data_IF_051374865646
#
_entry.id   IF_051374865646
#
_cell.length_a   1.000
_cell.length_b   1.000
_cell.length_c   1.000
_cell.angle_alpha   90.00
_cell.angle_beta   90.00
_cell.angle_gamma   90.00
#
_symmetry.space_group_name_H-M   'P 1'
#
loop_
_entity.id
_entity.type
_entity.pdbx_description
1 polymer ?
#
# COMPACT_ATOMS: atom_id res chain seq x y z
N UNK A 1 -6.73 8.82 -16.58
CA UNK A 1 -6.83 7.98 -15.63
C UNK A 1 -5.54 6.57 -15.79
N UNK A 2 -4.90 5.97 -14.90
CA UNK A 2 -3.81 5.89 -14.69
C UNK A 2 -4.29 3.98 -14.46
N UNK A 3 -4.13 2.94 -14.62
CA UNK A 3 -4.21 1.76 -13.83
C UNK A 3 -2.29 0.64 -14.27
N UNK A 4 -2.26 0.05 -13.18
CA UNK A 4 -0.92 -0.75 -12.95
C UNK A 4 -1.93 -1.75 -12.62
N UNK A 5 -1.73 -2.96 -13.58
CA UNK A 5 -1.88 -4.43 -13.67
C UNK A 5 -1.39 -5.46 -13.18
N UNK A 6 -1.04 -5.90 -11.65
CA UNK A 6 0.32 -7.05 -11.68
C UNK A 6 1.37 -6.64 -12.43
N UNK A 7 1.82 -5.22 -12.04
CA UNK A 7 3.03 -5.22 -12.81
C UNK A 7 4.41 -5.42 -12.27
N UNK A 8 5.20 -6.10 -12.45
CA UNK A 8 6.58 -6.64 -12.19
C UNK A 8 7.55 -6.13 -13.34
N UNK A 9 8.47 -5.68 -12.76
CA UNK A 9 9.59 -5.61 -13.49
C UNK A 9 11.10 -6.21 -12.82
N UNK A 10 11.42 -6.80 -13.41
CA UNK A 10 13.20 -7.26 -13.06
C UNK A 10 14.06 -6.52 -14.37
N UNK A 11 15.54 -6.98 -13.83
CA UNK A 11 16.40 -6.35 -14.66
C UNK A 11 17.61 -7.34 -14.66
N UNK A 12 17.94 -8.48 -15.99
CA UNK A 12 18.27 -9.72 -15.14
C UNK A 12 18.32 -10.52 -14.59
N UNK A 13 19.69 -11.23 -13.98
CA UNK A 13 19.67 -12.06 -13.29
C UNK A 13 19.69 -11.43 -11.87
N UNK A 14 19.21 -9.94 -11.64
CA UNK A 14 19.33 -9.28 -10.47
C UNK A 14 17.64 -9.31 -9.88
N UNK A 15 17.79 -8.54 -8.78
CA UNK A 15 16.20 -8.80 -7.81
C UNK A 15 14.91 -7.95 -8.22
N UNK A 16 14.00 -8.50 -8.31
CA UNK A 16 12.81 -7.73 -9.06
C UNK A 16 12.98 -6.26 -8.41
N UNK A 17 12.84 -5.19 -9.08
CA UNK A 17 13.00 -3.93 -8.92
C UNK A 17 11.43 -3.81 -8.30
N UNK A 18 10.10 -4.13 -8.92
CA UNK A 18 9.00 -4.03 -8.65
C UNK A 18 8.43 -5.06 -8.74
N UNK A 19 7.13 -5.89 -7.63
CA UNK A 19 6.54 -7.37 -8.09
C UNK A 19 5.20 -6.76 -7.71
N UNK A 20 4.47 -7.37 -8.50
CA UNK A 20 2.85 -7.54 -8.28
C UNK A 20 2.03 -6.37 -7.96
N UNK A 21 2.69 -4.94 -8.68
CA UNK A 21 2.30 -3.99 -7.97
C UNK A 21 0.72 -3.55 -9.07
N UNK A 22 0.07 -3.77 -7.97
CA UNK A 22 -1.89 -3.12 -8.73
C UNK A 22 -1.78 -1.59 -7.99
N UNK A 23 -2.27 -0.48 -9.05
CA UNK A 23 -3.18 0.85 -8.13
C UNK A 23 -3.46 1.47 -9.72
N UNK A 24 -4.76 1.80 -9.41
CA UNK A 24 -5.47 2.54 -9.88
C UNK A 24 -5.94 3.86 -9.86
N UNK A 25 -5.15 4.89 -10.12
CA UNK A 25 -5.08 6.56 -10.17
C UNK A 25 -6.35 6.91 -10.95
N UNK A 26 -7.17 7.57 -10.43
CA UNK A 26 -8.20 9.29 -11.33
C UNK A 26 -7.18 10.03 -11.48
N UNK A 27 -7.99 10.90 -12.65
CA UNK A 27 -8.01 12.54 -12.67
C UNK A 27 -8.01 13.40 -12.17
N UNK A 28 -6.68 14.04 -11.86
CA UNK A 28 -6.47 14.56 -10.28
C UNK A 28 -6.59 14.06 -8.83
N UNK A 29 -5.99 12.73 -9.21
CA UNK A 29 -5.93 12.14 -7.48
C UNK A 29 -4.37 12.37 -7.32
N UNK A 30 -3.73 13.24 -5.82
CA UNK A 30 -3.06 13.23 -5.06
C UNK A 30 -2.44 12.07 -4.86
N UNK A 31 -1.32 11.39 -5.43
CA UNK A 31 -1.36 9.90 -4.71
C UNK A 31 0.65 10.04 -3.96
N UNK A 32 0.71 9.46 -3.15
CA UNK A 32 2.00 9.39 -2.13
C UNK A 32 2.86 8.10 -2.48
N UNK A 33 3.93 7.97 -3.09
CA UNK A 33 4.73 6.87 -3.18
C UNK A 33 5.71 6.79 -2.13
N UNK A 34 5.72 5.89 -1.15
CA UNK A 34 7.12 5.59 -0.30
C UNK A 34 7.35 4.18 -0.35
N UNK A 35 8.70 4.92 0.66
CA UNK A 35 9.26 3.38 0.20
C UNK A 35 11.03 3.41 0.19
N UNK A 36 11.86 2.57 0.98
CA UNK A 36 13.42 2.84 1.32
C UNK A 36 13.94 3.18 -0.37
N UNK A 37 14.80 4.08 -0.38
CA UNK A 37 15.87 3.78 -1.42
C UNK A 37 15.77 2.45 -2.08
N UNK A 38 15.74 2.49 -3.71
CA UNK A 38 16.01 1.47 -4.15
C UNK A 38 14.53 0.15 -4.43
N UNK A 39 13.81 0.60 -3.72
CA UNK A 39 12.15 -0.32 -3.82
C UNK A 39 11.72 0.43 -5.10
N UNK A 40 12.32 0.66 -6.32
CA UNK A 40 11.13 1.17 -7.57
C UNK A 40 10.72 1.97 -7.38
N UNK A 41 11.18 3.06 -6.89
CA UNK A 41 9.92 4.15 -7.42
C UNK A 41 10.40 4.95 -8.25
N UNK A 42 11.78 4.98 -8.81
CA UNK A 42 11.99 6.00 -9.91
C UNK A 42 12.13 4.84 -10.97
N UNK A 43 11.88 3.15 -10.93
CA UNK A 43 11.51 2.37 -12.02
C UNK A 43 9.74 2.64 -12.06
N UNK A 44 9.24 2.72 -11.34
CA UNK A 44 7.19 3.17 -11.80
C UNK A 44 7.26 4.09 -12.58
N UNK A 45 8.29 5.53 -12.12
CA UNK A 45 8.37 6.61 -13.06
C UNK A 45 8.68 5.85 -14.29
N UNK A 46 9.88 5.08 -15.41
CA UNK A 46 10.45 5.11 -16.14
C UNK A 46 9.45 4.00 -16.81
N UNK A 47 8.88 3.11 -15.91
CA UNK A 47 7.62 1.90 -16.56
C UNK A 47 6.40 2.91 -17.13
N UNK A 48 6.14 4.14 -16.80
CA UNK A 48 4.70 5.18 -16.77
C UNK A 48 5.17 5.48 -18.17
N UNK A 49 6.39 6.19 -18.14
CA UNK A 49 7.17 7.14 -19.31
C UNK A 49 7.20 6.45 -20.65
N UNK A 50 7.49 4.88 -20.46
CA UNK A 50 7.54 3.84 -21.21
C UNK A 50 9.12 4.57 -22.09
N UNK A 51 9.83 3.82 -20.92
CA UNK A 51 11.56 3.95 -20.58
C UNK A 51 11.83 2.68 -20.82
N UNK A 52 11.48 1.89 -19.72
CA UNK A 52 10.95 0.54 -19.41
C UNK A 52 9.53 -0.64 -19.90
N UNK A 53 9.66 -1.52 -20.01
CA UNK A 53 8.94 -2.39 -20.44
C UNK A 53 8.76 -3.30 -19.39
N UNK A 54 7.24 -3.33 -18.47
CA UNK A 54 7.54 -4.14 -17.30
C UNK A 54 7.60 -5.64 -17.86
N UNK A 55 7.95 -6.34 -17.02
CA UNK A 55 8.31 -8.19 -17.53
C UNK A 55 7.28 -8.70 -17.20
N UNK A 56 6.44 -8.56 -16.42
CA UNK A 56 4.52 -9.30 -16.27
C UNK A 56 3.89 -8.01 -16.34
N UNK A 57 2.59 -8.12 -15.87
CA UNK A 57 1.35 -7.17 -16.29
C UNK A 57 1.59 -5.79 -17.13
N UNK A 58 0.60 -5.27 -17.00
CA UNK A 58 0.46 -4.45 -18.00
C UNK A 58 -0.33 -2.84 -17.20
N UNK A 59 0.05 -2.04 -17.87
CA UNK A 59 -0.12 -0.17 -17.44
C UNK A 59 -0.80 0.08 -18.59
N UNK A 60 -2.09 0.72 -18.26
CA UNK A 60 -2.75 1.37 -19.00
C UNK A 60 -3.18 3.32 -18.72
N UNK A 61 -2.86 3.51 -19.71
CA UNK A 61 -2.95 4.81 -19.62
C UNK A 61 -4.65 5.59 -20.28
N UNK A 62 -5.27 6.26 -19.94
CA UNK A 62 -6.55 6.64 -20.75
C UNK A 62 -7.54 5.95 -21.21
N UNK A 63 -7.24 4.61 -21.10
CA UNK A 63 -7.94 3.43 -21.64
C UNK A 63 -6.65 2.90 -22.78
N UNK A 64 -5.66 3.40 -22.89
CA UNK A 64 -4.37 2.43 -23.86
C UNK A 64 -3.49 1.52 -23.39
N UNK A 65 -3.81 0.83 -23.97
CA UNK A 65 -2.60 -0.29 -22.94
C UNK A 65 -1.04 0.39 -23.42
N UNK A 66 -0.24 0.63 -22.61
CA UNK A 66 1.01 1.00 -22.88
C UNK A 66 2.33 -0.06 -23.44
N UNK A 67 2.04 -1.25 -23.70
CA UNK A 67 2.20 -2.58 -24.08
C UNK A 67 1.90 -2.83 -25.99
N UNK A 68 1.08 -2.45 -26.43
CA UNK A 68 0.72 -2.25 -27.82
C UNK A 68 1.14 -1.01 -28.19
N UNK A 69 1.61 0.58 -27.46
CA UNK A 69 1.44 1.80 -27.87
C UNK A 69 2.87 1.65 -28.89
N UNK A 70 2.84 2.11 -30.26
CA UNK A 70 3.77 2.22 -30.94
C UNK A 70 5.12 2.95 -30.88
N UNK A 71 5.72 2.98 -31.32
CA UNK A 71 7.65 3.76 -30.61
C UNK A 71 7.12 4.91 -31.42
N UNK A 72 6.87 4.88 -32.64
CA UNK A 72 6.27 6.63 -32.63
C UNK A 72 5.54 7.34 -32.12
N UNK A 73 4.52 6.59 -31.20
CA UNK A 73 3.59 7.26 -30.21
C UNK A 73 4.16 7.66 -29.12
N UNK A 74 5.46 6.82 -28.53
CA UNK A 74 5.71 7.16 -27.76
C UNK A 74 6.00 8.42 -27.21
N UNK A 75 6.34 9.60 -27.65
CA UNK A 75 6.60 11.15 -27.89
C UNK A 75 5.75 11.82 -27.13
N UNK A 76 4.40 11.07 -27.46
CA UNK A 76 3.07 11.79 -27.29
C UNK A 76 2.21 11.26 -26.42
N UNK A 77 2.76 10.11 -25.60
CA UNK A 77 2.61 9.35 -24.61
C UNK A 77 3.37 10.63 -23.26
N UNK A 78 4.61 10.66 -23.59
CA UNK A 78 5.52 11.42 -22.81
C UNK A 78 5.05 12.84 -22.87
N UNK A 79 4.97 13.44 -23.47
CA UNK A 79 4.00 14.79 -23.53
C UNK A 79 2.95 15.25 -22.54
N UNK A 80 2.12 13.75 -22.39
CA UNK A 80 1.06 13.84 -21.29
C UNK A 80 1.86 13.92 -19.54
N UNK A 81 2.78 13.83 -19.76
CA UNK A 81 3.44 13.51 -18.46
C UNK A 81 4.82 13.88 -18.08
N UNK A 82 4.25 15.05 -17.33
CA UNK A 82 5.28 15.56 -16.82
C UNK A 82 6.14 14.93 -15.74
N UNK A 83 7.45 15.04 -15.32
CA UNK A 83 8.73 14.35 -14.92
C UNK A 83 9.57 15.85 -13.77
N UNK A 84 9.30 15.66 -12.87
CA UNK A 84 9.98 16.23 -11.79
C UNK A 84 11.04 15.28 -11.25
N UNK A 85 12.34 15.72 -11.50
CA UNK A 85 13.84 14.88 -11.39
C UNK A 85 13.93 15.95 -9.79
N UNK A 86 14.83 14.58 -8.94
CA UNK A 86 15.10 15.06 -7.45
C UNK A 86 16.52 16.35 -7.91
N UNK A 87 17.49 15.48 -9.03
CA UNK A 87 18.74 16.57 -9.32
C UNK A 87 18.21 17.76 -10.78
N UNK A 88 17.53 18.05 -10.59
CA UNK A 88 16.67 19.28 -11.53
C UNK A 88 16.59 19.03 -13.12
N UNK A 89 17.78 18.38 -13.08
CA UNK A 89 18.27 18.47 -14.68
C UNK A 89 17.94 19.72 -15.39
N UNK A 90 18.32 20.42 -14.96
CA UNK A 90 18.44 22.21 -15.96
C UNK A 90 19.50 21.90 -16.91
N UNK A 91 19.18 22.85 -18.12
CA UNK A 91 20.82 22.88 -18.89
C UNK A 91 21.16 23.87 -18.42
N UNK A 92 22.64 23.26 -18.26
CA UNK A 92 23.14 24.99 -17.42
C UNK A 92 23.65 26.02 -18.53
N UNK A 93 23.65 25.59 -19.51
CA UNK A 93 23.82 26.57 -20.75
C UNK A 93 22.29 27.43 -21.47
N UNK A 94 21.29 26.81 -20.42
CA UNK A 94 20.20 27.59 -20.85
C UNK A 94 19.81 28.73 -19.50
N UNK A 95 19.26 29.93 -19.46
CA UNK A 95 18.54 30.72 -18.64
C UNK A 95 17.44 29.95 -17.92
N UNK A 96 16.64 30.49 -17.02
CA UNK A 96 15.41 30.11 -16.68
C UNK A 96 14.27 29.95 -17.37
N UNK A 97 14.17 31.23 -18.62
CA UNK A 97 13.48 31.21 -19.35
C UNK A 97 13.31 30.54 -20.49
N UNK A 98 14.69 30.12 -20.89
CA UNK A 98 15.21 29.42 -22.36
C UNK A 98 14.41 27.64 -21.44
N UNK A 99 15.16 27.46 -20.44
CA UNK A 99 15.11 26.21 -19.47
C UNK A 99 13.05 25.81 -19.92
N UNK A 100 12.23 26.66 -19.31
CA UNK A 100 11.28 26.73 -19.29
C UNK A 100 10.46 26.32 -20.64
N UNK A 101 11.07 27.32 -21.46
CA UNK A 101 10.52 27.23 -22.86
C UNK A 101 10.74 26.27 -24.24
N UNK A 102 11.75 25.79 -23.75
CA UNK A 102 12.18 24.36 -24.70
C UNK A 102 11.41 23.63 -24.74
N UNK A 103 10.03 22.92 -24.11
CA UNK A 103 9.52 21.92 -23.85
C UNK A 103 8.54 22.29 -24.95
N UNK A 104 7.91 23.48 -24.72
CA UNK A 104 6.73 24.27 -25.88
C UNK A 104 7.23 24.27 -27.24
N UNK A 105 8.42 24.85 -27.58
CA UNK A 105 9.27 24.96 -28.48
C UNK A 105 9.68 23.76 -29.11
N UNK A 106 9.90 22.30 -28.85
CA UNK A 106 10.38 21.19 -29.01
C UNK A 106 8.47 20.68 -29.61
N UNK A 107 7.82 21.05 -28.93
CA UNK A 107 5.97 20.84 -29.64
C UNK A 107 5.72 21.50 -30.51
N UNK A 108 6.55 22.72 -31.07
CA UNK A 108 6.20 23.10 -32.34
C UNK A 108 5.13 24.62 -32.17
N UNK A 109 5.30 25.23 -30.87
CA UNK A 109 4.34 26.05 -30.29
C UNK A 109 4.95 27.13 -31.14
N UNK A 110 4.25 28.54 -31.55
CA UNK A 110 4.71 29.70 -32.21
C UNK A 110 5.18 30.73 -30.61
N UNK A 111 5.63 31.59 -31.16
CA UNK A 111 6.89 32.31 -30.56
C UNK A 111 5.73 33.16 -29.25
N UNK A 112 4.72 33.34 -29.39
CA UNK A 112 3.39 34.06 -29.09
C UNK A 112 2.83 33.16 -28.01
N UNK A 113 2.41 32.20 -28.60
CA UNK A 113 2.16 31.21 -27.35
C UNK A 113 3.45 30.36 -26.06
N UNK A 114 4.59 30.76 -26.68
CA UNK A 114 5.69 30.20 -25.92
C UNK A 114 5.68 31.36 -24.61
N UNK A 115 5.70 32.46 -25.48
CA UNK A 115 5.77 33.57 -24.32
C UNK A 115 4.73 33.72 -23.28
N UNK A 116 3.17 33.37 -23.72
CA UNK A 116 2.61 33.74 -23.12
C UNK A 116 2.41 32.70 -21.61
N UNK A 117 2.81 31.42 -22.44
CA UNK A 117 2.99 30.18 -21.77
C UNK A 117 4.12 30.10 -20.53
N UNK A 118 5.05 30.57 -20.87
CA UNK A 118 6.44 30.72 -19.63
C UNK A 118 6.20 31.65 -18.84
N UNK A 119 5.52 33.12 -19.11
CA UNK A 119 5.16 34.48 -18.10
C UNK A 119 4.26 33.71 -16.94
N UNK A 120 2.91 32.65 -17.73
CA UNK A 120 2.35 31.95 -16.38
C UNK A 120 2.85 30.93 -15.72
N UNK A 121 4.26 30.67 -15.91
CA UNK A 121 4.80 29.46 -15.90
C UNK A 121 5.51 29.79 -14.06
N UNK A 122 6.61 31.45 -15.03
CA UNK A 122 7.24 32.33 -13.84
C UNK A 122 6.86 32.69 -12.77
N UNK A 123 5.27 33.50 -13.28
CA UNK A 123 4.43 33.95 -12.40
C UNK A 123 3.68 33.47 -11.31
N UNK A 124 3.45 31.46 -11.56
CA UNK A 124 3.61 30.45 -10.63
C UNK A 124 4.38 29.78 -9.95
N UNK A 125 5.51 30.07 -10.36
CA UNK A 125 6.25 29.16 -9.24
C UNK A 125 7.34 31.02 -8.51
N UNK A 126 7.06 32.21 -8.70
CA UNK A 126 7.76 33.60 -8.25
C UNK A 126 8.33 33.60 -9.03
N UNK A 127 9.11 33.51 -9.73
CA UNK A 127 10.52 33.89 -9.96
C UNK A 127 10.44 34.78 -11.16
N UNK A 128 9.70 35.56 -11.69
CA UNK A 128 9.44 36.53 -12.78
C UNK A 128 10.86 37.35 -12.74
N UNK A 129 11.48 38.02 -11.21
CA UNK A 129 12.82 37.98 -11.83
C UNK A 129 13.69 37.95 -12.03
N UNK A 130 13.64 36.69 -12.08
CA UNK A 130 15.15 35.39 -12.15
C UNK A 130 15.16 34.90 -13.94
N UNK A 131 13.86 35.31 -14.84
CA UNK A 131 13.67 34.86 -15.92
C UNK A 131 15.44 34.64 -16.80
N UNK A 132 16.05 35.53 -16.71
CA UNK A 132 17.41 35.94 -17.14
C UNK A 132 18.69 34.93 -16.38
N UNK A 133 18.60 34.53 -15.54
CA UNK A 133 19.63 33.93 -14.78
C UNK A 133 19.89 32.83 -15.14
N UNK A 134 20.71 32.15 -15.01
CA UNK A 134 21.49 30.49 -15.22
C UNK A 134 21.51 29.64 -14.08
N UNK A 135 21.36 28.78 -14.10
CA UNK A 135 21.00 27.30 -13.46
C UNK A 135 21.87 27.92 -12.09
N UNK A 136 23.40 27.90 -12.70
CA UNK A 136 24.25 28.13 -11.33
C UNK A 136 24.20 28.89 -10.71
N UNK A 137 22.92 30.50 -10.83
CA UNK A 137 22.88 31.74 -10.15
C UNK A 137 21.62 31.55 -9.01
N UNK A 138 21.29 29.95 -8.81
CA UNK A 138 19.95 29.68 -8.24
C UNK A 138 20.01 29.26 -7.09
N UNK A 139 19.16 29.34 -6.16
CA UNK A 139 19.01 28.35 -5.15
C UNK A 139 18.83 27.01 -4.76
N UNK A 140 19.02 25.68 -4.92
CA UNK A 140 18.45 24.55 -4.85
C UNK A 140 16.60 24.79 -4.87
N UNK A 141 16.31 25.36 -4.26
CA UNK A 141 14.55 25.14 -3.78
C UNK A 141 14.37 26.15 -5.33
N UNK A 142 15.06 27.15 -5.74
CA UNK A 142 14.80 28.11 -6.97
C UNK A 142 14.77 27.08 -8.21
N UNK A 143 15.92 26.24 -8.39
CA UNK A 143 16.58 25.27 -9.29
C UNK A 143 15.26 24.52 -9.45
N UNK A 144 14.90 24.31 -8.13
CA UNK A 144 13.45 22.76 -8.25
C UNK A 144 11.94 23.61 -8.30
N UNK A 145 11.55 24.89 -8.83
CA UNK A 145 10.72 25.47 -8.90
C UNK A 145 10.62 25.56 -10.86
N UNK A 146 11.81 26.30 -11.11
CA UNK A 146 12.21 26.55 -12.44
C UNK A 146 12.56 24.52 -13.15
N UNK A 147 12.59 23.42 -12.43
CA UNK A 147 12.07 22.47 -13.02
C UNK A 147 10.98 21.77 -13.25
N UNK A 148 10.06 22.03 -11.90
CA UNK A 148 8.39 22.36 -11.83
C UNK A 148 8.18 22.65 -13.07
N UNK A 149 8.36 23.69 -13.37
CA UNK A 149 7.59 24.96 -14.69
C UNK A 149 7.56 24.23 -15.82
N UNK A 150 9.54 24.15 -15.82
CA UNK A 150 9.85 22.78 -17.52
C UNK A 150 9.21 21.99 -17.85
N UNK A 151 8.66 21.28 -16.73
CA UNK A 151 7.48 19.75 -16.43
C UNK A 151 6.21 20.24 -17.02
N UNK A 152 5.76 21.52 -16.48
CA UNK A 152 4.13 21.72 -16.42
C UNK A 152 4.31 22.74 -17.72
N UNK A 153 5.54 22.97 -18.87
CA UNK A 153 5.47 23.77 -19.94
C UNK A 153 4.75 22.95 -20.97
N UNK A 154 4.67 21.70 -21.11
CA UNK A 154 3.85 20.96 -22.02
C UNK A 154 2.30 20.98 -21.72
N UNK A 155 1.95 21.77 -20.70
CA UNK A 155 0.46 20.73 -20.04
C UNK A 155 0.30 20.14 -19.54
N UNK A 156 0.86 18.97 -18.93
CA UNK A 156 0.79 17.54 -18.98
C UNK A 156 -0.64 17.49 -18.06
N UNK A 157 -1.23 16.33 -18.19
CA UNK A 157 -2.03 15.76 -17.38
C UNK A 157 -2.03 15.07 -16.17
N UNK A 158 -0.31 14.83 -15.82
CA UNK A 158 0.17 13.99 -15.18
C UNK A 158 1.04 14.27 -14.65
N UNK A 159 1.54 14.49 -13.44
CA UNK A 159 3.01 15.07 -13.00
C UNK A 159 3.45 13.57 -12.03
N UNK A 160 5.09 13.40 -12.79
CA UNK A 160 5.62 12.33 -11.59
C UNK A 160 6.79 13.34 -11.09
N UNK A 161 6.29 12.89 -9.79
CA UNK A 161 7.93 13.86 -8.66
C UNK A 161 8.86 12.68 -8.31
N UNK A 162 10.01 12.51 -8.81
CA UNK A 162 10.72 11.52 -8.36
C UNK A 162 11.51 11.87 -7.14
N UNK A 163 11.59 12.24 -5.78
CA UNK A 163 11.70 12.64 -4.57
C UNK A 163 12.55 14.16 -4.82
N UNK A 164 11.31 15.24 -5.40
CA UNK A 164 11.45 16.31 -5.63
C UNK A 164 11.74 17.26 -4.45
N UNK A 165 12.03 16.82 -2.96
CA UNK A 165 13.01 17.56 -2.07
C UNK A 165 14.05 17.12 -1.30
N UNK A 166 14.76 16.04 -2.30
CA UNK A 166 16.04 15.17 -1.81
C UNK A 166 16.66 15.75 -1.27
N UNK A 167 17.11 17.03 -2.41
CA UNK A 167 18.31 17.90 -2.08
C UNK A 167 17.82 19.41 -1.27
N UNK A 168 17.06 18.88 -0.81
CA UNK A 168 16.19 20.49 -0.31
C UNK A 168 16.47 20.75 1.44
N UNK A 169 16.53 21.98 1.63
CA UNK A 169 16.22 22.19 3.33
C UNK A 169 14.95 21.94 3.66
N UNK A 170 14.58 22.10 5.08
CA UNK A 170 13.40 21.60 5.53
C UNK A 170 11.82 22.55 4.53
N UNK A 171 12.66 23.72 4.58
CA UNK A 171 11.65 25.26 4.17
C UNK A 171 11.20 25.08 2.74
N UNK A 172 12.44 25.18 2.00
CA UNK A 172 12.52 24.47 0.73
C UNK A 172 11.23 23.49 0.19
N UNK A 173 11.42 22.18 0.84
CA UNK A 173 11.26 21.13 1.06
C UNK A 173 9.17 21.37 1.27
N UNK A 174 9.32 22.23 2.21
CA UNK A 174 7.63 22.15 2.42
C UNK A 174 7.16 23.98 1.34
N UNK A 175 8.20 24.18 0.88
CA UNK A 175 7.53 25.00 -0.31
C UNK A 175 7.23 24.64 -1.42
N UNK A 176 8.05 23.88 -2.06
CA UNK A 176 7.58 22.49 -2.90
C UNK A 176 6.72 22.07 -3.05
N UNK A 177 6.46 21.40 -2.03
CA UNK A 177 5.16 20.31 -1.54
C UNK A 177 4.07 20.75 -1.73
N UNK A 178 3.93 22.64 -1.04
CA UNK A 178 2.87 23.19 -1.02
C UNK A 178 2.68 23.62 -3.01
N UNK A 179 3.66 23.65 -3.74
CA UNK A 179 3.08 24.31 -4.55
C UNK A 179 2.89 23.19 -5.82
N UNK A 180 3.39 21.88 -5.45
CA UNK A 180 2.98 20.61 -6.42
C UNK A 180 1.49 20.75 -5.89
N UNK A 181 1.21 20.63 -4.50
CA UNK A 181 -0.51 20.46 -3.94
C UNK A 181 -1.56 21.42 -4.74
N UNK A 182 -0.91 23.12 -4.77
CA UNK A 182 -1.58 23.93 -5.33
C UNK A 182 -1.71 23.29 -7.44
N UNK A 183 -0.65 22.62 -8.02
CA UNK A 183 -1.12 22.33 -9.24
C UNK A 183 -1.69 21.36 -9.57
N UNK A 184 -1.90 20.65 -8.52
CA UNK A 184 -2.70 19.23 -8.29
C UNK A 184 -4.51 19.86 -8.04
N UNK A 185 -4.51 21.05 -7.55
CA UNK A 185 -5.73 21.65 -6.99
C UNK A 185 -6.33 22.11 -8.26
N UNK A 186 -5.57 22.53 -9.64
CA UNK A 186 -5.96 22.88 -10.92
C UNK A 186 -6.63 22.17 -11.94
N UNK A 187 -6.33 20.98 -11.27
CA UNK A 187 -6.80 18.80 -12.05
C UNK A 187 -5.83 18.43 -12.51
N UNK A 188 -4.42 18.93 -11.90
CA UNK A 188 -3.21 17.87 -12.64
C UNK A 188 -3.21 16.32 -11.62
N UNK A 189 -3.07 15.57 -12.21
CA UNK A 189 -2.69 14.32 -11.56
C UNK A 189 -1.59 14.11 -11.11
N UNK A 190 -1.41 14.03 -9.36
CA UNK A 190 0.15 14.01 -9.15
C UNK A 190 0.77 12.87 -8.74
N UNK A 191 1.74 11.97 -8.85
CA UNK A 191 2.67 11.01 -7.85
C UNK A 191 3.62 11.67 -7.51
N UNK A 192 3.68 11.40 -6.26
CA UNK A 192 4.79 11.77 -5.46
C UNK A 192 5.44 11.04 -4.67
N UNK A 193 6.78 10.46 -5.50
CA UNK A 193 7.55 9.48 -5.22
C UNK A 193 8.59 10.00 -3.61
N UNK A 194 8.55 10.15 -2.65
CA UNK A 194 9.34 10.81 -1.71
C UNK A 194 9.81 9.68 -0.32
N UNK A 195 10.94 9.42 0.44
CA UNK A 195 11.49 8.53 1.48
C UNK A 195 11.32 9.44 2.45
N UNK A 196 10.94 11.30 2.82
CA UNK A 196 11.44 11.70 3.72
C UNK A 196 9.97 12.07 4.50
N UNK A 197 10.01 11.78 5.57
CA UNK A 197 9.31 11.71 7.10
C UNK A 197 8.47 12.81 7.01
N UNK A 198 9.51 14.32 6.48
CA UNK A 198 8.85 15.44 6.94
C UNK A 198 7.88 16.14 5.91
N UNK A 199 7.94 15.45 4.58
CA UNK A 199 7.04 15.74 3.18
C UNK A 199 5.58 14.52 3.73
N UNK A 200 6.21 13.29 4.31
CA UNK A 200 4.85 12.39 4.67
C UNK A 200 4.20 12.91 5.63
N UNK A 201 4.80 13.64 6.55
CA UNK A 201 3.99 14.37 7.61
C UNK A 201 2.68 15.69 7.41
N UNK A 202 3.46 16.28 6.33
CA UNK A 202 2.84 17.44 5.87
C UNK A 202 1.48 16.69 4.71
N UNK A 203 2.10 15.71 3.71
CA UNK A 203 1.42 15.12 2.94
C UNK A 203 0.08 14.11 3.94
N UNK A 204 0.13 14.00 5.24
CA UNK A 204 -1.09 12.57 5.56
C UNK A 204 -2.59 12.54 5.53
N UNK A 205 -2.65 13.44 4.61
CA UNK A 205 -4.26 13.37 4.08
C UNK A 205 -4.29 12.81 2.90
N UNK A 206 -3.13 12.61 2.36
CA UNK A 206 -3.25 12.29 0.98
C UNK A 206 -2.98 10.61 1.16
N UNK A 207 -3.62 10.04 0.09
CA UNK A 207 -3.67 8.25 -0.04
C UNK A 207 -2.09 8.07 -0.38
N UNK A 208 -1.78 7.57 0.13
CA UNK A 208 -0.30 6.59 0.88
C UNK A 208 -0.13 5.42 0.28
N UNK A 209 1.19 5.03 -0.84
CA UNK A 209 0.96 4.02 -1.16
C UNK A 209 2.20 3.33 -1.02
N UNK A 210 2.85 2.44 -0.11
CA UNK A 210 4.43 2.09 -0.03
C UNK A 210 4.89 1.00 -0.53
N UNK A 211 6.30 1.25 -1.08
CA UNK A 211 6.83 0.19 -1.54
C UNK A 211 7.49 -0.75 -0.87
N UNK A 212 6.94 -1.60 -0.75
CA UNK A 212 8.04 -2.45 0.48
C UNK A 212 9.36 -3.34 -0.24
N UNK A 213 10.84 -3.76 0.49
CA UNK A 213 11.48 -3.90 0.02
C UNK A 213 11.19 -6.20 0.24
N UNK A 214 11.70 -6.51 -0.80
CA UNK A 214 11.06 -8.25 -0.86
C UNK A 214 11.64 -9.11 0.34
N UNK A 215 12.83 -8.30 0.48
CA UNK A 215 13.14 -9.05 1.88
C UNK A 215 12.00 -8.89 3.48
N UNK A 216 11.41 -7.50 3.14
CA UNK A 216 10.41 -7.01 4.53
C UNK A 216 8.90 -7.73 4.14
N UNK A 217 8.34 -8.38 2.69
CA UNK A 217 7.33 -8.89 2.31
C UNK A 217 7.65 -10.36 2.76
N UNK A 218 8.80 -10.64 2.55
CA UNK A 218 9.15 -12.17 2.86
C UNK A 218 8.50 -12.32 4.15
N UNK A 219 9.58 -11.86 5.62
CA UNK A 219 9.45 -11.70 6.70
C UNK A 219 8.04 -10.96 7.28
N UNK A 220 7.10 -10.64 6.88
CA UNK A 220 5.90 -10.16 7.06
C UNK A 220 5.13 -11.20 6.60
N UNK A 221 4.92 -11.79 5.55
CA UNK A 221 4.66 -12.86 4.71
C UNK A 221 4.46 -14.08 5.87
N UNK A 222 5.85 -14.35 6.20
CA UNK A 222 6.45 -15.52 7.40
C UNK A 222 5.93 -15.38 8.76
N UNK A 223 5.60 -13.90 9.05
CA UNK A 223 5.22 -13.70 10.79
C UNK A 223 3.86 -13.81 10.50
N UNK A 224 2.76 -13.53 9.38
CA UNK A 224 1.70 -13.80 9.08
C UNK A 224 1.04 -15.01 9.15
N UNK A 225 1.91 -16.43 8.50
CA UNK A 225 1.66 -17.13 8.29
C UNK A 225 2.35 -18.16 10.06
N UNK A 226 3.14 -16.93 10.78
CA UNK A 226 3.35 -18.37 12.11
C UNK A 226 2.33 -17.58 12.79
N UNK A 227 1.48 -16.37 12.81
CA UNK A 227 0.60 -16.12 13.48
C UNK A 227 -0.78 -16.84 13.43
N UNK A 228 -1.18 -17.45 12.04
CA UNK A 228 -1.89 -18.54 11.66
C UNK A 228 -1.83 -20.04 12.15
N UNK A 229 -0.59 -19.94 12.26
CA UNK A 229 0.07 -21.46 12.71
C UNK A 229 -0.29 -21.79 13.90
N UNK A 230 0.01 -20.27 15.03
CA UNK A 230 -0.41 -20.30 16.07
C UNK A 230 -1.65 -20.22 16.43
N UNK A 231 -2.24 -19.83 15.88
CA UNK A 231 -4.08 -19.69 16.19
C UNK A 231 -4.51 -21.22 16.25
N UNK A 232 -4.05 -21.70 15.16
CA UNK A 232 -4.60 -22.87 14.29
C UNK A 232 -4.12 -23.69 15.84
N UNK A 233 -3.05 -24.03 16.48
CA UNK A 233 -2.63 -24.92 17.29
C UNK A 233 -3.59 -24.40 18.79
N UNK A 234 -3.82 -23.10 19.18
CA UNK A 234 -4.41 -22.89 20.09
C UNK A 234 -6.01 -23.61 19.80
N UNK A 235 -6.53 -23.70 18.64
CA UNK A 235 -7.98 -24.27 18.50
C UNK A 235 -8.07 -25.46 18.73
N UNK A 236 -6.91 -26.24 17.95
CA UNK A 236 -6.53 -27.73 17.64
C UNK A 236 -6.79 -28.17 19.10
N UNK A 237 -6.01 -27.33 20.61
CA UNK A 237 -5.54 -27.98 21.77
C UNK A 237 -6.91 -27.33 22.53
N UNK A 238 -7.93 -26.61 22.04
CA UNK A 238 -8.85 -26.40 22.84
C UNK A 238 -10.09 -27.23 22.34
N UNK A 239 -10.24 -27.95 21.30
CA UNK A 239 -11.21 -29.18 20.47
C UNK A 239 -10.76 -30.30 21.75
N UNK A 240 -9.18 -30.69 21.34
CA UNK A 240 -9.11 -31.31 22.35
C UNK A 240 -9.22 -31.61 23.59
N UNK A 241 -9.27 -30.40 24.28
CA UNK A 241 -9.40 -30.11 25.99
C UNK A 241 -11.07 -30.57 25.71
N UNK A 242 -11.77 -30.21 24.97
CA UNK A 242 -13.10 -30.37 25.29
C UNK A 242 -13.74 -31.56 24.93
N UNK A 243 -13.34 -32.25 24.31
CA UNK A 243 -13.51 -33.98 23.71
C UNK A 243 -12.60 -34.51 25.02
N UNK A 244 -11.93 -34.05 25.85
CA UNK A 244 -11.44 -34.94 27.09
C UNK A 244 -12.56 -34.19 28.07
N UNK A 245 -13.34 -33.24 28.29
CA UNK A 245 -14.14 -32.74 29.20
C UNK A 245 -15.21 -33.76 29.11
N UNK A 246 -15.67 -33.70 27.72
CA UNK A 246 -16.77 -34.43 27.15
C UNK A 246 -16.96 -35.90 27.58
N UNK A 247 -15.63 -36.80 27.66
CA UNK A 247 -15.67 -38.16 27.79
C UNK A 247 -15.48 -38.48 29.30
N UNK A 248 -15.24 -37.69 30.54
CA UNK A 248 -14.92 -37.42 31.44
C UNK A 248 -16.42 -37.28 32.32
N UNK A 249 -17.29 -36.86 31.40
CA UNK A 249 -18.72 -36.08 31.49
C UNK A 249 -19.97 -37.49 31.10
N UNK A 250 -19.40 -38.54 30.15
CA UNK A 250 -19.97 -39.55 29.53
C UNK A 250 -19.32 -40.88 30.77
N UNK A 251 -18.15 -40.41 31.32
CA UNK A 251 -17.78 -41.82 32.20
C UNK A 251 -18.53 -41.49 33.59
N UNK A 252 -18.60 -40.46 34.03
CA UNK A 252 -19.49 -39.50 35.24
C UNK A 252 -20.74 -40.14 35.12
N UNK A 253 -21.36 -40.34 34.09
CA UNK A 253 -22.94 -40.00 33.91
C UNK A 253 -22.97 -41.69 33.98
N UNK A 254 -22.25 -42.63 33.22
CA UNK A 254 -22.58 -44.14 33.18
C UNK A 254 -22.12 -44.66 34.74
N UNK A 255 -21.11 -43.98 35.39
CA UNK A 255 -20.96 -44.40 36.85
C UNK A 255 -22.10 -43.96 37.84
N UNK A 256 -22.92 -42.88 37.44
CA UNK A 256 -24.27 -42.92 38.07
C UNK A 256 -25.09 -43.60 38.15
N UNK A 257 -25.45 -44.23 36.29
CA UNK A 257 -26.59 -44.95 35.98
C UNK A 257 -26.02 -46.68 37.10
N UNK A 258 -24.78 -46.64 36.61
CA UNK A 258 -24.19 -47.95 37.48
C UNK A 258 -24.61 -47.89 39.10
N UNK A 259 -24.26 -46.86 39.56
CA UNK A 259 -24.39 -46.56 40.93
C UNK A 259 -26.13 -46.65 41.53
N UNK A 260 -26.92 -46.10 40.44
CA UNK A 260 -28.49 -46.38 40.74
C UNK A 260 -28.93 -47.98 40.45
N UNK A 261 -28.23 -48.45 39.39
CA UNK A 261 -28.60 -49.92 39.63
C UNK A 261 -28.54 -50.65 40.80
N UNK A 262 -27.29 -50.26 41.26
CA UNK A 262 -27.02 -51.41 42.39
C UNK A 262 -27.89 -51.09 43.68
N UNK A 263 -28.35 -49.58 43.92
CA UNK A 263 -29.41 -49.42 44.79
C UNK A 263 -30.32 -49.54 44.61
N UNK A 264 -31.04 -49.94 43.58
CA UNK A 264 -32.40 -50.22 43.05
C UNK A 264 -31.97 -52.15 43.71
N UNK A 265 -31.53 -52.41 43.15
CA UNK A 265 -30.79 -53.85 43.74
C UNK A 265 -30.61 -54.16 45.08
N UNK A 266 -30.33 -53.46 45.98
CA UNK A 266 -30.01 -53.34 47.74
C UNK A 266 -31.69 -53.23 47.93
N UNK A 267 -31.88 -52.41 47.86
CA UNK A 267 -33.32 -52.30 48.34
C UNK A 267 -34.54 -53.28 47.61
N UNK A 268 -34.51 -54.38 47.21
CA UNK A 268 -35.36 -55.41 46.65
C UNK A 268 -34.96 -56.48 47.28
N UNK A 269 -33.32 -56.84 47.92
CA UNK A 269 -32.92 -57.37 48.79
C UNK A 269 -33.83 -57.36 50.21
N UNK A 270 -33.36 -55.86 50.73
CA UNK A 270 -33.69 -55.90 51.95
C UNK A 270 -35.73 -55.85 52.03
N UNK A 271 -35.81 -55.63 51.22
CA UNK A 271 -37.56 -56.26 51.15
C UNK A 271 -38.24 -57.51 51.55
N UNK A 272 -37.16 -58.23 50.74
CA UNK A 272 -37.27 -59.82 50.71
C UNK A 272 -36.98 -60.21 52.02
N UNK A 273 -36.17 -59.59 53.07
CA UNK A 273 -35.78 -60.08 54.43
C UNK A 273 -36.51 -59.51 55.11
N UNK A 274 -37.33 -58.65 55.65
CA UNK A 274 -38.01 -57.83 56.02
C UNK A 274 -39.47 -59.08 55.79
N UNK A 275 -39.67 -59.31 54.96
CA UNK A 275 -41.43 -60.46 54.59
C UNK A 275 -40.56 -61.92 55.70
N UNK A 276 -39.39 -62.32 55.50
CA UNK A 276 -39.31 -63.50 56.54
C UNK A 276 -38.73 -63.26 57.80
N UNK A 277 -38.46 -61.99 58.27
CA UNK A 277 -38.61 -62.09 59.63
C UNK A 277 -40.08 -61.51 60.35
N UNK A 278 -41.09 -61.29 59.90
CA UNK A 278 -42.32 -61.56 60.24
C UNK A 278 -43.25 -62.69 60.63
N UNK A 279 -42.73 -63.53 59.85
CA UNK A 279 -43.50 -64.95 60.14
C UNK A 279 -43.17 -65.71 61.17
N UNK A 280 -41.83 -65.00 61.85
CA UNK A 280 -41.27 -66.17 62.65
C UNK A 280 -41.92 -65.85 64.32
N UNK A 281 -42.53 -64.13 64.74
CA UNK A 281 -42.98 -64.12 65.61
C UNK A 281 -44.13 -64.24 66.23
N UNK A 282 -45.30 -64.89 64.95
CA UNK A 282 -46.72 -65.13 65.18
C UNK A 282 -46.85 -66.87 66.14
N UNK A 283 -46.22 -67.72 66.09
CA UNK A 283 -45.39 -68.91 66.69
C UNK A 283 -45.65 -69.24 68.15
N UNK A 284 -45.54 -67.91 68.76
CA UNK A 284 -45.37 -68.15 70.27
C UNK A 284 -46.14 -67.48 71.06
N UNK A 285 -47.49 -66.90 70.75
CA UNK A 285 -48.30 -66.80 71.77
C UNK A 285 -49.83 -67.56 71.86
N UNK A 286 -49.54 -69.22 71.67
CA UNK A 286 -50.51 -70.18 72.37
C UNK A 286 -50.24 -70.43 73.36
N UNK A 287 -50.46 -70.29 74.65
CA UNK A 287 -50.19 -71.15 76.13
C UNK A 287 -49.98 -69.50 77.00
N UNK A 288 -51.03 -69.13 77.53
CA UNK A 288 -51.56 -68.97 78.57
C UNK A 288 -52.67 -68.21 78.45
N UNK A 289 -54.20 -68.86 79.42
CA UNK A 289 -55.42 -68.22 79.46
C UNK A 289 -55.38 -66.74 80.36
#
# INVERSE_FOLDING_TARGET
MIIFSDVSKSFGNQDTAIKHFSLQINDGDFIVITGPSGTGKTTLMNLLIKEYEPSEGEIELDGEKLSQLKKTNIPQLRRKIGVVFQDYKLIKEMNVWENIALPAYIQGKTDREVEERVTDLLNLIGLTDKALLFPNQLSGGEAQRVSIARALACGPKIIFADEPTGNLDAEASIAITRLLRKINQLGTTLLFATHDNLVLEELAKEKIVRLERKIEQLEENNQKQAEQLEKMQDLEFQEEMLEQEEQVHEEHEVDIKKSRKSISKKSKEEDKNQDHKNDSNKKKKTKSK
#
